data_IF_924292528894
#
_entry.id   IF_924292528894
#
_cell.length_a   1.000
_cell.length_b   1.000
_cell.length_c   1.000
_cell.angle_alpha   90.00
_cell.angle_beta   90.00
_cell.angle_gamma   90.00
#
_symmetry.space_group_name_H-M   'P 1'
#
loop_
_entity.id
_entity.type
_entity.pdbx_description
1 polymer ?
#
# COMPACT_ATOMS: atom_id res chain seq x y z
N UNK A 1 0.93 -15.65 -25.31
CA UNK A 1 1.30 -16.35 -24.38
C UNK A 1 2.05 -15.54 -23.61
N UNK A 2 3.20 -14.71 -24.06
CA UNK A 2 3.98 -13.83 -24.00
C UNK A 2 3.56 -12.97 -23.03
N UNK A 3 2.51 -11.95 -23.59
CA UNK A 3 2.35 -10.83 -23.28
C UNK A 3 1.53 -10.76 -21.75
N UNK A 4 0.98 -11.99 -21.37
CA UNK A 4 0.28 -12.43 -19.88
C UNK A 4 1.54 -12.38 -19.32
N UNK A 5 2.62 -13.02 -19.79
CA UNK A 5 4.13 -13.58 -18.43
C UNK A 5 4.30 -12.15 -18.39
N UNK A 6 4.94 -11.25 -19.20
CA UNK A 6 5.55 -10.16 -18.45
C UNK A 6 4.35 -9.58 -17.66
N UNK A 7 2.99 -9.51 -18.30
CA UNK A 7 2.17 -8.45 -16.86
C UNK A 7 2.34 -8.91 -15.50
N UNK A 8 2.11 -10.38 -15.36
CA UNK A 8 2.12 -11.26 -14.38
C UNK A 8 3.56 -10.62 -13.58
N UNK A 9 4.92 -10.81 -14.32
CA UNK A 9 5.81 -10.37 -13.57
C UNK A 9 6.27 -8.80 -13.14
N UNK A 10 5.16 -8.10 -13.67
CA UNK A 10 5.75 -6.48 -13.49
C UNK A 10 4.85 -6.68 -12.29
N UNK A 11 3.68 -7.22 -12.06
CA UNK A 11 2.57 -7.09 -10.04
C UNK A 11 3.44 -8.16 -9.25
N UNK A 12 4.56 -8.99 -9.53
CA UNK A 12 5.26 -9.60 -8.63
C UNK A 12 6.22 -9.14 -8.20
N UNK A 13 6.83 -7.88 -9.25
CA UNK A 13 7.99 -7.22 -8.84
C UNK A 13 7.48 -5.96 -7.71
N UNK A 14 6.22 -5.88 -8.25
CA UNK A 14 5.51 -4.37 -7.21
C UNK A 14 5.03 -5.00 -6.23
N UNK A 15 4.83 -6.18 -6.02
CA UNK A 15 3.94 -6.76 -4.86
C UNK A 15 5.44 -7.01 -3.56
N UNK A 16 6.32 -7.74 -4.74
CA UNK A 16 7.63 -7.57 -3.86
C UNK A 16 8.35 -6.61 -3.01
N UNK A 17 8.27 -5.39 -3.90
CA UNK A 17 8.48 -4.33 -3.05
C UNK A 17 8.08 -3.56 -2.06
N UNK A 18 6.29 -3.80 -2.06
CA UNK A 18 5.45 -3.70 -1.52
C UNK A 18 5.83 -4.49 0.38
N UNK A 19 6.28 -5.69 0.44
CA UNK A 19 6.47 -6.66 1.13
C UNK A 19 8.09 -6.14 2.00
N UNK A 20 9.06 -5.56 1.09
CA UNK A 20 10.41 -4.96 1.88
C UNK A 20 9.85 -3.80 2.65
N UNK A 21 9.38 -2.96 2.14
CA UNK A 21 8.61 -1.71 2.77
C UNK A 21 8.26 -2.38 3.63
N UNK A 22 6.85 -3.13 4.08
CA UNK A 22 5.80 -3.38 4.76
C UNK A 22 6.95 -4.19 6.33
N UNK A 23 8.21 -4.56 5.53
CA UNK A 23 9.16 -5.43 6.69
C UNK A 23 9.98 -4.06 7.59
N UNK A 24 10.72 -3.81 6.71
CA UNK A 24 11.39 -2.23 7.35
C UNK A 24 10.41 -1.55 7.88
N UNK A 25 8.90 -0.57 7.71
CA UNK A 25 8.31 -0.82 8.80
C UNK A 25 8.21 -1.18 9.93
N UNK A 26 8.35 -2.64 9.94
CA UNK A 26 8.01 -3.49 11.02
C UNK A 26 9.61 -3.45 11.84
N UNK A 27 10.75 -3.57 11.01
CA UNK A 27 11.69 -3.09 12.28
C UNK A 27 12.04 -1.81 12.49
N UNK A 28 11.41 -0.96 11.78
CA UNK A 28 11.52 0.56 12.82
C UNK A 28 10.57 0.37 13.69
N UNK A 29 9.38 -0.25 14.01
CA UNK A 29 8.95 -0.82 15.08
C UNK A 29 9.79 -1.60 15.95
N UNK A 30 10.40 -2.67 15.75
CA UNK A 30 11.57 -2.97 16.80
C UNK A 30 12.22 -2.30 17.38
N UNK A 31 13.03 -1.02 16.37
CA UNK A 31 14.13 -0.65 17.13
C UNK A 31 13.66 0.37 17.86
N UNK A 32 12.24 1.07 17.64
CA UNK A 32 11.97 2.36 18.48
C UNK A 32 10.24 2.29 19.12
N UNK A 33 10.67 0.81 19.95
CA UNK A 33 9.24 0.94 20.28
C UNK A 33 8.61 1.52 20.74
N UNK A 34 9.05 2.29 22.00
CA UNK A 34 8.76 3.72 22.80
C UNK A 34 8.30 4.82 22.43
N UNK A 35 9.09 5.08 20.70
CA UNK A 35 8.51 6.31 19.97
C UNK A 35 9.60 7.68 20.06
N UNK A 36 10.18 7.43 21.10
CA UNK A 36 11.21 8.36 21.74
C UNK A 36 12.27 8.51 20.18
N UNK A 37 12.71 7.73 19.08
CA UNK A 37 14.04 8.55 18.71
C UNK A 37 13.24 8.91 17.27
N UNK A 38 13.10 9.74 16.87
CA UNK A 38 12.65 11.27 16.04
C UNK A 38 13.19 10.38 14.64
N UNK A 39 14.63 10.04 14.19
CA UNK A 39 15.14 9.64 13.32
C UNK A 39 14.62 8.30 13.10
N UNK A 40 14.39 7.32 13.40
CA UNK A 40 13.99 6.20 13.52
C UNK A 40 11.95 6.66 12.69
N UNK A 41 11.21 7.30 13.26
CA UNK A 41 10.16 7.66 13.17
C UNK A 41 10.20 8.80 11.82
N UNK A 42 10.96 9.34 11.35
CA UNK A 42 11.16 9.84 9.83
C UNK A 42 11.05 8.63 9.10
N UNK A 43 12.41 7.94 9.26
CA UNK A 43 12.44 6.27 8.63
C UNK A 43 11.25 5.63 8.24
N UNK A 44 10.59 5.42 9.35
CA UNK A 44 9.40 4.93 9.24
C UNK A 44 8.74 5.26 8.32
N UNK A 45 8.18 7.03 8.26
CA UNK A 45 6.98 7.60 7.49
C UNK A 45 7.51 7.37 6.33
N UNK A 46 8.76 7.21 6.00
CA UNK A 46 9.43 7.62 4.48
C UNK A 46 9.05 6.17 3.70
N UNK A 47 9.38 5.14 4.66
CA UNK A 47 8.81 3.91 4.17
C UNK A 47 7.30 3.18 4.28
N UNK A 48 6.44 4.12 5.32
CA UNK A 48 5.04 4.25 4.86
C UNK A 48 4.35 5.24 3.77
N UNK A 49 5.70 5.87 3.25
CA UNK A 49 5.28 6.70 2.01
C UNK A 49 5.59 5.52 0.96
N UNK A 50 6.58 5.04 0.98
CA UNK A 50 6.91 4.43 -0.36
C UNK A 50 6.02 2.83 -0.24
N UNK A 51 5.63 2.51 1.02
CA UNK A 51 4.68 1.26 0.86
C UNK A 51 3.04 1.78 0.28
N UNK A 52 2.86 3.01 0.74
CA UNK A 52 1.40 3.15 0.07
C UNK A 52 1.33 3.64 -1.44
N UNK A 53 3.12 4.02 -1.81
CA UNK A 53 3.33 4.08 -3.34
C UNK A 53 2.76 2.93 -4.28
N UNK A 54 3.52 1.83 -3.69
CA UNK A 54 3.59 0.22 -4.04
C UNK A 54 2.49 -0.33 -4.26
N UNK A 55 1.26 -0.26 -3.40
CA UNK A 55 -0.19 -0.31 -3.02
C UNK A 55 -0.84 0.37 -4.45
N UNK A 56 -0.57 1.53 -4.53
CA UNK A 56 -1.44 2.35 -5.83
C UNK A 56 -0.70 1.64 -7.19
N UNK A 57 0.70 1.84 -7.15
CA UNK A 57 1.43 1.03 -8.40
C UNK A 57 0.70 -0.26 -8.48
N UNK A 58 0.51 -1.44 -7.47
CA UNK A 58 -0.18 -2.50 -8.05
C UNK A 58 -1.64 -2.47 -8.41
N UNK A 59 -2.12 -2.13 -7.81
CA UNK A 59 -3.80 -1.81 -7.90
C UNK A 59 -3.71 -1.08 -9.73
N UNK A 60 -3.15 -0.25 -10.16
CA UNK A 60 -2.68 0.44 -11.46
C UNK A 60 -2.43 -0.61 -12.38
N UNK A 61 -0.91 -1.13 -12.14
CA UNK A 61 -0.88 -2.47 -12.78
C UNK A 61 -1.63 -3.57 -13.07
N UNK A 62 -2.42 -3.67 -11.73
CA UNK A 62 -3.78 -4.69 -12.04
C UNK A 62 -4.86 -4.20 -13.60
N UNK A 63 -5.39 -3.42 -13.15
CA UNK A 63 -6.46 -2.48 -13.79
C UNK A 63 -5.50 -2.06 -14.99
N UNK A 64 -4.15 -1.66 -15.47
CA UNK A 64 -3.87 -1.73 -16.77
C UNK A 64 -3.76 -2.91 -17.87
N UNK A 65 -3.23 -4.08 -16.70
CA UNK A 65 -3.60 -5.61 -17.45
C UNK A 65 -4.33 -6.07 -17.37
N UNK A 66 -5.82 -5.84 -16.59
CA UNK A 66 -6.96 -6.06 -17.05
C UNK A 66 -8.00 -5.45 -17.91
N UNK A 67 -7.59 -4.13 -18.74
CA UNK A 67 -8.21 -3.30 -19.57
C UNK A 67 -9.38 -2.75 -18.84
N UNK A 68 -9.37 -2.58 -17.82
CA UNK A 68 -9.84 -2.06 -16.97
C UNK A 68 -9.50 -0.47 -16.21
N UNK A 69 -8.27 -0.02 -16.61
CA UNK A 69 -7.72 1.35 -16.24
C UNK A 69 -8.42 2.50 -16.58
N UNK A 70 -8.83 3.41 -15.98
CA UNK A 70 -9.37 4.38 -16.27
C UNK A 70 -8.42 6.11 -15.57
N UNK A 71 -8.19 6.91 -16.49
CA UNK A 71 -7.10 8.00 -16.35
C UNK A 71 -7.99 8.71 -15.32
N UNK A 72 -7.12 9.92 -14.98
CA UNK A 72 -7.32 10.95 -13.74
C UNK A 72 -7.82 10.62 -12.78
N UNK A 73 -7.51 9.32 -11.81
CA UNK A 73 -8.40 8.43 -10.63
C UNK A 73 -7.09 9.26 -10.04
N UNK A 74 -7.44 9.15 -8.81
CA UNK A 74 -6.46 10.09 -7.36
C UNK A 74 -6.22 8.38 -7.08
N UNK A 75 -5.55 8.37 -6.26
CA UNK A 75 -5.00 6.68 -5.23
C UNK A 75 -6.06 5.91 -4.50
N UNK A 76 -6.65 6.72 -3.68
CA UNK A 76 -7.43 5.66 -3.25
C UNK A 76 -8.85 5.63 -3.97
N UNK A 77 -9.03 6.44 -5.23
CA UNK A 77 -10.23 6.02 -6.49
C UNK A 77 -9.42 4.63 -7.18
N UNK A 78 -8.23 4.69 -7.35
CA UNK A 78 -7.39 3.68 -8.11
C UNK A 78 -7.63 2.15 -7.39
N UNK A 79 -7.43 2.55 -6.13
CA UNK A 79 -7.79 0.94 -4.91
C UNK A 79 -9.25 0.99 -4.84
N UNK A 80 -10.02 1.30 -4.93
CA UNK A 80 -11.57 1.29 -5.20
C UNK A 80 -11.73 0.37 -6.39
N UNK A 81 -11.37 0.90 -7.22
CA UNK A 81 -11.54 0.80 -8.73
C UNK A 81 -11.08 -0.96 -9.13
N UNK A 82 -9.88 -0.79 -8.71
CA UNK A 82 -9.49 -2.35 -8.26
C UNK A 82 -9.96 -3.29 -7.32
N UNK A 83 -10.80 -2.89 -6.34
CA UNK A 83 -11.66 -3.81 -5.70
C UNK A 83 -12.42 -3.98 -6.39
N UNK A 84 -13.60 -3.19 -7.05
CA UNK A 84 -14.63 -3.45 -8.14
C UNK A 84 -14.68 -4.83 -9.42
N UNK A 85 -13.57 -4.46 -9.40
CA UNK A 85 -12.51 -5.72 -10.27
C UNK A 85 -12.21 -7.16 -9.45
N UNK A 86 -12.39 -7.28 -8.32
CA UNK A 86 -11.81 -8.33 -7.94
C UNK A 86 -10.53 -8.29 -6.98
N UNK A 87 -9.93 -7.56 -7.34
CA UNK A 87 -8.22 -7.49 -7.24
C UNK A 87 -7.99 -7.36 -5.95
N UNK A 88 -8.80 -6.88 -5.10
CA UNK A 88 -8.70 -6.68 -3.38
C UNK A 88 -10.03 -6.69 -2.87
N UNK A 89 -10.32 -7.24 -1.99
CA UNK A 89 -11.68 -7.39 -1.17
C UNK A 89 -12.24 -6.17 -0.84
N UNK A 90 -13.59 -6.16 -0.65
CA UNK A 90 -13.69 -4.09 -0.52
C UNK A 90 -13.66 -4.09 1.04
N UNK A 91 -13.40 -4.81 1.92
CA UNK A 91 -13.15 -4.69 3.09
C UNK A 91 -11.97 -4.38 3.34
N UNK A 92 -10.34 -4.86 2.67
CA UNK A 92 -9.45 -5.08 2.31
C UNK A 92 -8.79 -2.96 1.70
N UNK A 93 -9.95 -3.21 0.72
CA UNK A 93 -10.22 -1.86 -0.07
C UNK A 93 -9.66 -0.47 0.96
N UNK A 94 -11.22 -0.80 1.45
CA UNK A 94 -11.44 0.44 2.33
C UNK A 94 -10.68 0.66 3.65
N UNK A 95 -9.71 -0.12 3.48
CA UNK A 95 -8.42 0.21 4.45
C UNK A 95 -7.06 0.57 4.06
N UNK A 96 -6.98 0.05 3.17
CA UNK A 96 -5.88 1.06 2.43
C UNK A 96 -6.12 2.38 1.89
N UNK A 97 -7.41 2.23 1.25
CA UNK A 97 -7.87 3.58 0.89
C UNK A 97 -7.91 4.80 2.00
N UNK A 98 -7.92 4.15 3.14
CA UNK A 98 -7.66 5.18 4.71
C UNK A 98 -6.62 5.27 4.74
N UNK A 99 -5.47 4.48 4.58
CA UNK A 99 -3.81 4.41 4.80
C UNK A 99 -3.35 5.19 3.89
N UNK A 100 -3.76 5.49 2.53
CA UNK A 100 -3.21 6.33 1.46
C UNK A 100 -3.86 7.61 1.30
N UNK A 101 -5.25 7.52 1.90
CA UNK A 101 -6.00 9.33 2.29
C UNK A 101 -4.99 9.83 3.86
N UNK A 102 -4.45 9.35 4.53
CA UNK A 102 -3.83 9.79 5.40
C UNK A 102 -1.83 9.92 4.67
N UNK A 103 -1.51 9.35 4.22
CA UNK A 103 -0.70 9.51 3.52
C UNK A 103 -0.52 10.89 2.69
N UNK A 104 -1.52 10.82 1.72
CA UNK A 104 -1.60 12.01 1.04
C UNK A 104 -2.02 13.55 2.02
N UNK A 105 -2.35 13.42 2.93
CA UNK A 105 -2.82 14.49 4.01
C UNK A 105 -1.56 14.99 4.24
N UNK A 106 -0.47 14.01 5.07
CA UNK A 106 0.64 13.87 5.80
C UNK A 106 2.15 14.71 4.37
N UNK A 107 1.49 14.55 3.31
CA UNK A 107 2.61 15.12 1.82
C UNK A 107 1.91 16.07 1.22
N UNK A 108 0.48 16.57 1.11
CA UNK A 108 0.37 17.27 0.30
C UNK A 108 -1.02 18.21 1.40
N UNK A 109 -1.33 18.11 2.50
CA UNK A 109 -1.94 19.35 3.49
C UNK A 109 -0.96 19.56 4.79
N UNK A 110 -0.13 20.91 4.29
CA UNK A 110 0.94 21.35 5.24
C UNK A 110 -0.21 21.97 6.70
N UNK A 111 -1.15 22.14 6.58
CA UNK A 111 -1.36 22.45 7.91
C UNK A 111 -2.28 21.29 8.74
N UNK A 112 -2.86 20.42 7.87
CA UNK A 112 -2.62 19.40 8.79
C UNK A 112 -1.76 18.33 9.31
N UNK A 113 -0.52 18.35 8.15
CA UNK A 113 1.23 17.21 8.41
C UNK A 113 1.25 16.86 9.71
N UNK A 114 1.23 18.03 10.93
CA UNK A 114 1.61 17.55 12.12
C UNK A 114 0.69 16.27 12.84
N UNK A 115 -0.56 16.09 12.56
CA UNK A 115 -1.90 15.39 13.04
C UNK A 115 -1.81 14.28 12.02
N UNK A 116 -1.22 13.82 10.82
CA UNK A 116 -1.49 13.05 10.11
C UNK A 116 0.16 12.25 10.16
N UNK A 117 0.84 12.89 10.51
CA UNK A 117 2.21 12.46 10.80
C UNK A 117 1.87 11.37 12.71
N UNK A 118 1.24 12.24 13.13
CA UNK A 118 1.31 10.96 14.40
C UNK A 118 -0.11 10.15 13.88
N UNK A 119 -0.80 10.00 13.19
CA UNK A 119 -1.76 8.76 12.78
C UNK A 119 -0.75 8.37 11.86
N UNK A 120 0.30 8.10 11.21
CA UNK A 120 1.11 7.48 10.79
C UNK A 120 1.95 6.46 11.66
N UNK A 121 2.13 7.27 12.36
CA UNK A 121 3.10 6.61 13.61
C UNK A 121 2.19 5.77 13.77
N UNK A 122 1.08 6.22 14.41
CA UNK A 122 0.15 5.35 15.19
C UNK A 122 -0.60 4.05 14.50
N UNK A 123 -0.95 4.54 13.29
CA UNK A 123 -1.38 3.12 12.10
C UNK A 123 -0.45 2.15 11.57
N UNK A 124 1.12 2.48 11.95
CA UNK A 124 2.63 1.33 12.01
C UNK A 124 2.26 0.75 13.06
N UNK A 125 2.53 1.47 14.30
CA UNK A 125 2.48 0.59 15.41
C UNK A 125 1.22 -0.40 15.98
N UNK A 126 -0.16 0.20 14.96
CA UNK A 126 -1.43 -0.88 16.03
C UNK A 126 -1.96 -1.56 15.12
N UNK A 127 -1.86 -1.04 13.98
CA UNK A 127 -2.13 -2.18 12.23
C UNK A 127 -0.94 -2.36 11.45
N UNK A 128 -0.19 -1.96 10.84
CA UNK A 128 0.70 -2.57 10.07
C UNK A 128 1.62 -3.22 10.66
N UNK A 129 2.08 -3.34 11.72
CA UNK A 129 2.53 -4.45 12.43
C UNK A 129 2.36 -5.79 12.02
N UNK A 130 0.89 -6.15 12.54
CA UNK A 130 0.50 -7.21 12.49
C UNK A 130 -0.15 -7.87 10.56
N UNK A 131 -0.16 -6.74 9.90
CA UNK A 131 -0.18 -6.91 8.08
C UNK A 131 0.46 -7.95 7.88
N UNK A 132 -0.23 -9.09 6.82
CA UNK A 132 0.42 -9.83 6.23
C UNK A 132 -0.72 -9.83 4.73
N UNK A 133 0.87 -9.75 3.98
CA UNK A 133 0.39 -9.52 2.64
C UNK A 133 0.22 -10.74 1.46
N UNK A 134 -0.48 -11.30 0.59
CA UNK A 134 -0.39 -12.38 -0.09
C UNK A 134 -0.41 -11.99 -1.36
N UNK A 135 -0.16 -11.62 -2.55
CA UNK A 135 -0.52 -12.03 -4.08
C UNK A 135 -0.77 -13.50 -4.30
N UNK A 136 -2.03 -13.54 -4.65
CA UNK A 136 -2.24 -14.68 -5.21
C UNK A 136 -2.63 -15.04 -6.65
N UNK A 137 -2.25 -15.96 -7.22
CA UNK A 137 -1.80 -15.67 -8.70
C UNK A 137 -2.41 -17.25 -9.53
N UNK A 138 -3.55 -17.26 -9.89
CA UNK A 138 -3.99 -18.55 -10.49
C UNK A 138 -4.44 -18.30 -12.27
N UNK A 139 -4.75 -19.32 -13.04
CA UNK A 139 -4.87 -19.18 -14.48
C UNK A 139 -6.06 -18.24 -14.63
N UNK A 140 -6.99 -18.33 -13.66
CA UNK A 140 -8.65 -17.80 -13.89
C UNK A 140 -8.55 -16.23 -12.53
N UNK A 141 -7.59 -16.20 -11.84
CA UNK A 141 -7.69 -14.96 -11.29
C UNK A 141 -6.37 -14.58 -10.15
N UNK A 142 -6.08 -13.14 -10.47
CA UNK A 142 -5.02 -12.51 -9.65
C UNK A 142 -5.95 -11.28 -8.43
N UNK A 143 -5.72 -11.80 -7.29
CA UNK A 143 -6.15 -10.75 -6.43
C UNK A 143 -5.10 -11.14 -4.98
N UNK A 144 -5.45 -10.13 -4.49
CA UNK A 144 -4.30 -9.32 -3.24
C UNK A 144 -4.85 -9.52 -1.85
N UNK A 145 -4.47 -10.47 -1.16
CA UNK A 145 -5.01 -10.82 0.53
C UNK A 145 -4.48 -10.50 1.58
N UNK A 146 -5.36 -9.61 2.49
CA UNK A 146 -4.58 -8.79 3.35
C UNK A 146 -4.81 -9.46 4.96
N UNK A 147 -4.41 -10.06 5.86
CA UNK A 147 -4.43 -10.87 6.99
C UNK A 147 -3.83 -9.77 8.16
#
# INVERSE_FOLDING_TARGET
MVYYKYKKEKLESKFSESKVFLLKIKECIKRNPDGTDDIIDEAMISYFNSFCEFIIDMCETYLVTTENYIPNKSGPEIIELSSDFGFISKEDSKKLQSIVKIRNRYTHDYYQRKLARERILKICKTELCFFKMFLNISEEKIYLELR
#
